data_IF_812191116430
#
_entry.id   IF_812191116430
#
_cell.length_a   1.000
_cell.length_b   1.000
_cell.length_c   1.000
_cell.angle_alpha   90.00
_cell.angle_beta   90.00
_cell.angle_gamma   90.00
#
_symmetry.space_group_name_H-M   'P 1'
#
loop_
_entity.id
_entity.type
_entity.pdbx_description
1 polymer ?
#
# COMPACT_ATOMS: atom_id res chain seq x y z
N UNK A 1 -19.08 -9.06 5.29
CA UNK A 1 -18.28 -8.25 4.14
C UNK A 1 -16.83 -7.49 5.25
N UNK A 2 -15.92 -8.32 4.29
CA UNK A 2 -14.09 -8.22 5.19
C UNK A 2 -13.88 -6.70 4.42
N UNK A 3 -13.84 -6.31 5.42
CA UNK A 3 -13.53 -4.91 5.62
C UNK A 3 -12.06 -4.76 5.37
N UNK A 4 -11.53 -3.86 4.45
CA UNK A 4 -10.02 -3.59 3.81
C UNK A 4 -8.78 -3.03 4.79
N UNK A 5 -10.14 -2.51 6.41
CA UNK A 5 -9.33 -1.92 7.52
C UNK A 5 -8.20 -2.56 7.85
N UNK A 6 -7.03 -2.18 8.49
CA UNK A 6 -6.05 -2.34 8.84
C UNK A 6 -4.78 -2.13 8.64
N UNK A 7 -3.73 -2.52 8.95
CA UNK A 7 -2.50 -2.38 9.22
C UNK A 7 -1.25 -3.23 8.19
N UNK A 8 -1.15 -3.11 7.11
CA UNK A 8 -0.39 -3.67 6.34
C UNK A 8 1.08 -3.25 6.34
N UNK A 9 2.31 -4.51 6.72
CA UNK A 9 3.33 -4.12 6.19
C UNK A 9 4.10 -4.87 5.45
N UNK A 10 5.88 -4.39 4.91
CA UNK A 10 6.55 -5.45 4.28
C UNK A 10 7.64 -4.40 3.66
N UNK A 11 8.42 -4.92 3.01
CA UNK A 11 9.92 -4.32 2.69
C UNK A 11 9.55 -4.59 0.97
N UNK A 12 9.17 -3.08 0.43
CA UNK A 12 9.62 -2.83 -1.00
C UNK A 12 10.51 -2.68 -1.45
N UNK A 13 10.81 -3.22 -2.63
CA UNK A 13 11.86 -2.61 -3.96
C UNK A 13 11.96 -1.24 -3.71
N UNK A 14 13.25 -0.87 -3.38
CA UNK A 14 14.68 -0.90 -3.30
C UNK A 14 14.89 -0.68 -1.67
N UNK A 15 14.62 -1.58 -1.05
CA UNK A 15 14.21 -1.98 0.45
C UNK A 15 13.62 -0.50 1.37
N UNK A 16 12.47 -0.61 1.30
CA UNK A 16 11.63 0.03 1.46
C UNK A 16 10.75 -0.57 2.56
N UNK A 17 10.62 0.45 3.82
CA UNK A 17 10.41 -0.86 4.83
C UNK A 17 9.00 0.14 4.93
N UNK A 18 7.71 -0.36 4.60
CA UNK A 18 6.79 0.36 4.37
C UNK A 18 5.42 -0.09 5.23
N UNK A 19 4.60 0.78 6.03
CA UNK A 19 3.58 0.31 6.53
C UNK A 19 2.64 1.19 6.38
N UNK A 20 1.12 0.65 6.11
CA UNK A 20 -0.23 1.14 5.88
C UNK A 20 -1.03 1.13 6.25
N UNK A 21 -1.77 1.80 7.10
CA UNK A 21 -2.81 1.57 7.83
C UNK A 21 -4.35 2.20 6.98
N UNK A 22 -5.41 1.57 6.37
CA UNK A 22 -5.99 1.77 6.58
C UNK A 22 -7.45 2.21 7.37
N UNK A 23 -8.16 2.29 7.43
CA UNK A 23 -9.00 3.39 8.40
C UNK A 23 -10.34 2.97 8.00
N UNK A 24 -10.92 2.33 8.97
CA UNK A 24 -12.47 2.04 8.39
C UNK A 24 -13.67 3.35 7.94
N UNK A 25 -12.96 4.48 8.31
CA UNK A 25 -13.69 5.87 8.04
C UNK A 25 -13.32 6.26 6.46
N UNK A 26 -12.82 5.35 5.82
CA UNK A 26 -11.65 6.03 4.34
C UNK A 26 -10.70 6.67 3.96
N UNK A 27 -9.76 7.17 5.55
CA UNK A 27 -8.45 7.53 5.58
C UNK A 27 -7.58 6.29 5.69
N UNK A 28 -6.16 7.34 5.54
CA UNK A 28 -4.88 6.19 5.15
C UNK A 28 -3.95 6.62 5.83
N UNK A 29 -2.96 6.00 6.76
CA UNK A 29 -1.06 6.65 6.71
C UNK A 29 -0.57 5.46 6.24
N UNK A 30 0.33 6.11 5.35
CA UNK A 30 1.20 5.61 4.36
C UNK A 30 2.91 6.35 5.26
N UNK A 31 3.19 4.85 5.67
CA UNK A 31 4.90 5.27 6.46
C UNK A 31 5.78 4.42 5.87
N UNK A 32 6.98 5.49 5.13
CA UNK A 32 7.91 4.52 4.20
C UNK A 32 9.02 5.25 4.86
N UNK A 33 9.87 4.15 5.12
CA UNK A 33 11.30 4.13 5.45
C UNK A 33 12.53 3.80 4.41
N UNK A 34 13.23 4.70 4.41
CA UNK A 34 14.16 4.31 2.73
C UNK A 34 15.29 3.73 3.47
N UNK A 35 15.89 2.17 3.89
CA UNK A 35 16.83 1.90 4.36
C UNK A 35 18.18 2.55 3.94
N UNK A 36 18.36 2.76 1.96
CA UNK A 36 19.50 3.54 1.71
C UNK A 36 19.56 4.67 1.40
N UNK A 37 18.46 5.29 2.36
CA UNK A 37 18.65 6.68 2.28
C UNK A 37 18.71 7.10 3.59
N UNK A 38 20.11 6.57 4.25
CA UNK A 38 19.93 6.36 5.73
C UNK A 38 18.91 6.80 6.88
N UNK A 39 17.93 5.71 6.47
CA UNK A 39 16.73 5.10 6.97
C UNK A 39 15.44 6.50 6.88
N UNK A 40 15.95 7.74 5.63
CA UNK A 40 14.91 8.94 5.54
C UNK A 40 13.40 8.17 5.86
N UNK A 41 12.35 8.92 6.30
CA UNK A 41 10.90 8.36 6.48
C UNK A 41 10.22 9.47 6.18
N UNK A 42 9.41 8.65 4.99
CA UNK A 42 8.13 9.87 4.21
C UNK A 42 6.68 9.38 5.13
N UNK A 43 5.88 10.32 5.59
CA UNK A 43 4.49 9.67 5.80
C UNK A 43 3.67 10.40 4.94
N UNK A 44 2.76 9.72 4.73
CA UNK A 44 1.43 10.14 3.42
C UNK A 44 0.33 9.68 4.51
N UNK A 45 -0.59 11.10 4.23
CA UNK A 45 -1.93 10.44 4.39
C UNK A 45 -3.09 11.50 3.41
N UNK A 46 -4.46 10.71 3.87
CA UNK A 46 -5.22 10.93 2.61
C UNK A 46 -6.04 10.13 3.03
N UNK A 47 -7.06 10.15 1.80
CA UNK A 47 -8.27 8.85 1.48
C UNK A 47 -7.97 7.64 0.97
N UNK A 48 -8.86 6.78 0.94
CA UNK A 48 -8.71 5.56 0.23
C UNK A 48 -9.89 5.31 -0.65
N UNK A 49 -9.98 4.54 -1.98
CA UNK A 49 -11.12 4.08 -2.27
C UNK A 49 -10.91 2.70 -2.71
N UNK A 50 -11.69 2.02 -2.80
CA UNK A 50 -11.69 0.53 -3.41
C UNK A 50 -12.54 0.33 -4.94
N UNK A 51 -11.32 0.72 -5.67
CA UNK A 51 -12.09 0.40 -7.24
C UNK A 51 -12.61 -1.36 -7.69
N UNK A 52 -13.34 -0.96 -8.38
CA UNK A 52 -13.67 -3.15 -9.02
C UNK A 52 -13.53 -3.78 -8.04
N UNK A 53 -14.16 -3.83 -6.92
CA UNK A 53 -14.27 -4.54 -6.12
C UNK A 53 -12.27 -5.15 -5.05
N UNK A 54 -11.55 -4.77 -6.08
CA UNK A 54 -10.50 -5.23 -5.25
C UNK A 54 -9.04 -4.12 -5.50
N UNK A 55 -9.31 -2.85 -6.28
CA UNK A 55 -7.79 -1.91 -6.33
C UNK A 55 -8.14 -0.87 -5.30
N UNK A 56 -7.27 -0.71 -4.20
CA UNK A 56 -7.31 0.20 -3.69
C UNK A 56 -6.44 1.24 -4.01
N UNK A 57 -6.84 2.52 -4.45
CA UNK A 57 -6.53 3.90 -4.57
C UNK A 57 -6.56 4.67 -3.51
N UNK A 58 -5.09 4.83 -3.16
CA UNK A 58 -5.07 6.01 -2.42
C UNK A 58 -4.71 7.36 -2.96
N UNK A 59 -5.03 8.11 -2.37
CA UNK A 59 -5.11 10.23 -3.04
C UNK A 59 -4.65 10.60 -2.04
N UNK A 60 -2.88 11.45 -2.49
CA UNK A 60 -2.66 12.21 -1.54
C UNK A 60 -2.90 13.37 -1.88
N UNK A 61 -4.04 14.31 -0.80
CA UNK A 61 -4.28 15.62 -1.34
C UNK A 61 -3.59 16.23 -1.44
N UNK A 62 -2.56 16.49 -1.57
CA UNK A 62 -1.21 17.68 -1.61
C UNK A 62 -0.96 17.45 -2.97
N UNK A 63 -1.06 16.67 -3.73
CA UNK A 63 -0.24 16.27 -5.32
C UNK A 63 -1.12 15.60 -5.72
N UNK A 64 -2.12 15.26 -5.80
CA UNK A 64 -3.19 14.35 -6.59
C UNK A 64 -2.69 13.24 -7.25
N UNK A 65 -1.54 12.35 -6.88
CA UNK A 65 -0.88 11.52 -7.33
C UNK A 65 -1.67 10.08 -6.34
N UNK A 66 -1.83 9.23 -6.91
CA UNK A 66 -2.66 8.15 -6.93
C UNK A 66 -1.78 7.05 -6.67
N UNK A 67 -1.55 6.30 -5.32
CA UNK A 67 -0.76 5.06 -5.11
C UNK A 67 -1.47 4.07 -5.66
N UNK A 68 -1.47 2.95 -6.40
CA UNK A 68 -2.69 2.25 -6.16
C UNK A 68 -1.77 0.52 -5.66
N UNK A 69 -2.88 -0.80 -4.29
CA UNK A 69 -2.70 -1.62 -4.74
C UNK A 69 -3.79 -2.60 -4.87
N UNK A 70 -3.41 -3.83 -4.93
CA UNK A 70 -4.52 -5.10 -5.58
C UNK A 70 -4.72 -5.74 -4.22
N UNK A 71 -6.07 -6.03 -3.89
CA UNK A 71 -6.28 -6.64 -2.74
C UNK A 71 -6.19 -8.09 -3.08
N UNK A 72 -5.27 -8.68 -2.87
CA UNK A 72 -5.30 -10.52 -3.13
C UNK A 72 -6.25 -11.32 -2.26
N UNK A 73 -5.95 -10.92 -1.15
CA UNK A 73 -7.03 -11.88 -0.20
C UNK A 73 -7.08 -11.08 1.16
N UNK A 74 -7.39 -11.75 2.13
CA UNK A 74 -7.92 -10.83 3.29
C UNK A 74 -6.62 -10.26 4.04
N UNK A 75 -5.57 -11.31 3.50
CA UNK A 75 -3.97 -10.51 4.43
C UNK A 75 -2.87 -9.74 3.44
N UNK A 76 -3.31 -10.08 2.06
CA UNK A 76 -1.99 -9.82 1.08
C UNK A 76 -2.71 -8.50 -0.06
N UNK A 77 -1.64 -7.57 0.13
CA UNK A 77 -2.42 -6.55 -1.14
C UNK A 77 -1.15 -6.24 -1.68
N UNK A 78 -1.25 -6.10 -3.09
CA UNK A 78 0.40 -6.14 -3.67
C UNK A 78 0.68 -5.02 -4.71
N UNK A 79 1.58 -3.77 -4.44
CA UNK A 79 1.82 -2.82 -4.99
C UNK A 79 1.16 -2.83 -6.45
N UNK A 80 0.84 -1.78 -6.89
CA UNK A 80 0.92 -1.75 -8.63
C UNK A 80 1.68 -0.48 -8.78
N UNK A 81 1.63 -0.70 -10.47
CA UNK A 81 2.51 0.89 -10.98
C UNK A 81 1.48 1.70 -11.35
N UNK A 82 1.34 2.80 -11.83
CA UNK A 82 0.83 4.19 -12.04
C UNK A 82 -0.13 3.97 -12.94
N UNK A 83 -0.47 2.70 -13.96
CA UNK A 83 -1.17 2.21 -14.89
C UNK A 83 -1.99 1.12 -13.88
N UNK A 84 -2.05 0.45 -12.93
CA UNK A 84 -2.49 -0.49 -12.03
C UNK A 84 -2.30 -1.89 -12.59
N UNK A 85 -0.88 -2.00 -13.08
CA UNK A 85 -0.15 -3.45 -13.92
C UNK A 85 0.17 -3.40 -12.58
N UNK A 86 0.29 -5.47 -12.30
CA UNK A 86 0.91 -6.04 -11.38
C UNK A 86 2.05 -6.03 -11.40
N UNK A 87 3.33 -6.40 -10.61
CA UNK A 87 4.64 -6.76 -11.56
C UNK A 87 4.51 -7.83 -11.55
N UNK A 88 5.86 -8.30 -13.07
CA UNK A 88 5.90 -9.58 -13.54
C UNK A 88 6.25 -10.64 -13.27
N UNK A 89 5.86 -11.72 -13.49
CA UNK A 89 7.27 -12.34 -12.97
C UNK A 89 7.72 -12.82 -11.25
N UNK A 90 8.93 -13.29 -11.14
CA UNK A 90 9.13 -13.76 -9.85
C UNK A 90 9.31 -12.46 -8.89
N UNK A 91 9.06 -11.24 -9.53
CA UNK A 91 9.31 -9.84 -8.76
C UNK A 91 7.83 -9.46 -7.95
N UNK A 92 7.03 -10.20 -8.64
CA UNK A 92 5.52 -9.86 -8.18
C UNK A 92 5.48 -10.20 -6.57
N UNK A 93 6.11 -10.74 -6.15
CA UNK A 93 5.91 -11.39 -4.72
C UNK A 93 7.09 -10.20 -3.58
N UNK A 94 7.78 -9.83 -4.61
CA UNK A 94 8.84 -8.39 -3.77
C UNK A 94 7.86 -7.37 -3.29
N UNK A 95 6.49 -6.87 -4.15
CA UNK A 95 5.71 -6.19 -3.78
C UNK A 95 4.37 -6.06 -3.27
N UNK A 96 4.54 -7.12 -2.38
CA UNK A 96 3.21 -8.05 -1.48
C UNK A 96 3.44 -7.10 0.25
N UNK A 97 2.29 -6.36 0.91
CA UNK A 97 2.27 -6.29 1.91
C UNK A 97 1.38 -6.92 2.51
N UNK A 98 1.54 -7.43 3.70
CA UNK A 98 1.07 -8.35 5.00
C UNK A 98 0.27 -8.02 5.94
N UNK A 99 -0.74 -8.21 5.91
CA UNK A 99 -1.89 -7.70 6.75
C UNK A 99 -1.05 -8.33 8.52
N UNK A 100 -1.16 -7.41 9.23
CA UNK A 100 -1.07 -7.84 11.01
C UNK A 100 -2.35 -8.10 11.39
N UNK A 101 -2.27 -8.60 12.20
CA UNK A 101 -3.08 -9.14 13.22
C UNK A 101 -3.36 -8.84 14.22
N UNK A 102 -3.54 -7.69 14.62
CA UNK A 102 -3.87 -7.09 16.15
C UNK A 102 -5.40 -6.53 16.13
#
# INVERSE_FOLDING_TARGET
MDSVAGTYCGILPPNVETTLTLNADGSYLLIRTFKEKQNEQERLKGTFQVLDGNILMLVHPSSGDNIFYKVRDAKHIILLDSFRNEPKGMNARLYVLVKNKY
#
